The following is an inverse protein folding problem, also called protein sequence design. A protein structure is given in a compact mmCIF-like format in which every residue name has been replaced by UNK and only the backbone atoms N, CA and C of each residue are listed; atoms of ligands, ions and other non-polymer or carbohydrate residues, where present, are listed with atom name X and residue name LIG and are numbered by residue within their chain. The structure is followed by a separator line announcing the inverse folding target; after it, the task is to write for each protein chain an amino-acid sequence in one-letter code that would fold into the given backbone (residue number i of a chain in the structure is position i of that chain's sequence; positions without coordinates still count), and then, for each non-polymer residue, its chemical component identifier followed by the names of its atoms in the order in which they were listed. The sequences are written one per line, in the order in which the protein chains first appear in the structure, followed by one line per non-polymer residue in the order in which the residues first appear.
data_IF_198517425953
#
_entry.id   IF_198517425953
#
_cell.length_a   1.000
_cell.length_b   1.000
_cell.length_c   1.000
_cell.angle_alpha   90.00
_cell.angle_beta   90.00
_cell.angle_gamma   90.00
#
_symmetry.space_group_name_H-M   'P 1'
#
loop_
_entity.id
_entity.type
_entity.pdbx_description
1 polymer ?
#
# COMPACT_ATOMS: atom_id res chain seq x y z
N UNK A 1 10.84 -13.03 -1.10
CA UNK A 1 10.64 -13.63 -2.47
C UNK A 1 10.72 -12.83 -3.10
N UNK A 2 11.61 -12.58 -4.21
CA UNK A 2 11.51 -11.87 -4.98
C UNK A 2 10.52 -11.96 -5.92
N UNK A 3 10.36 -10.44 -7.06
CA UNK A 3 9.57 -10.45 -8.20
C UNK A 3 9.79 -11.91 -9.16
N UNK A 4 10.83 -12.07 -9.59
CA UNK A 4 10.81 -12.81 -10.48
C UNK A 4 10.76 -14.49 -9.74
N UNK A 5 10.73 -14.69 -8.72
CA UNK A 5 10.04 -15.79 -8.07
C UNK A 5 8.30 -15.89 -8.52
N UNK A 6 7.94 -14.96 -8.15
CA UNK A 6 6.53 -14.94 -8.33
C UNK A 6 5.76 -14.83 -9.87
N UNK A 7 6.36 -14.44 -10.76
CA UNK A 7 6.02 -14.41 -11.84
C UNK A 7 5.53 -15.75 -12.59
N UNK A 8 5.90 -16.89 -12.56
CA UNK A 8 5.66 -18.08 -12.74
C UNK A 8 3.97 -18.16 -12.22
N UNK A 9 3.72 -17.79 -11.07
CA UNK A 9 2.43 -17.88 -10.38
C UNK A 9 1.31 -16.72 -10.83
N UNK A 10 2.31 -15.13 -10.84
CA UNK A 10 1.33 -14.68 -11.79
C UNK A 10 1.06 -14.16 -13.46
N UNK A 11 1.64 -15.04 -14.16
CA UNK A 11 1.69 -15.88 -15.63
C UNK A 11 2.18 -14.34 -16.14
N UNK A 12 2.98 -13.46 -16.09
CA UNK A 12 3.57 -12.57 -16.78
C UNK A 12 5.12 -12.25 -17.01
N UNK A 13 5.44 -11.50 -17.95
CA UNK A 13 7.04 -10.73 -17.68
C UNK A 13 7.08 -10.51 -17.15
N UNK A 14 8.41 -10.29 -16.91
CA UNK A 14 9.65 -8.97 -16.18
C UNK A 14 8.61 -8.09 -16.55
N UNK A 15 8.63 -8.12 -17.52
CA UNK A 15 8.72 -6.28 -18.02
C UNK A 15 6.60 -6.10 -18.05
N UNK A 16 5.86 -6.70 -18.27
CA UNK A 16 4.91 -6.53 -17.50
C UNK A 16 4.21 -6.28 -16.05
N UNK A 17 5.04 -7.06 -15.20
CA UNK A 17 5.03 -6.73 -13.88
C UNK A 17 5.96 -5.49 -13.47
N UNK A 18 6.89 -5.29 -14.29
CA UNK A 18 7.31 -3.81 -13.47
C UNK A 18 6.25 -2.50 -14.47
N UNK A 19 5.62 -2.78 -15.38
CA UNK A 19 4.48 -1.70 -15.38
C UNK A 19 4.01 -1.66 -14.51
N UNK A 20 3.24 -2.96 -14.49
CA UNK A 20 2.20 -3.17 -13.45
C UNK A 20 2.63 -2.13 -11.77
N UNK A 21 3.93 -2.87 -11.38
CA UNK A 21 4.25 -1.97 -10.31
C UNK A 21 4.16 -0.72 -9.80
N UNK A 22 5.12 -0.15 -11.14
CA UNK A 22 5.32 1.34 -11.34
C UNK A 22 3.77 1.80 -11.44
N UNK A 23 2.54 1.29 -12.19
CA UNK A 23 1.32 1.56 -12.26
C UNK A 23 0.37 2.05 -10.71
N UNK A 24 0.63 1.26 -10.01
CA UNK A 24 0.13 0.80 -8.60
C UNK A 24 0.88 1.98 -7.97
N UNK A 25 2.39 1.88 -7.98
CA UNK A 25 3.32 2.66 -7.19
C UNK A 25 2.19 4.12 -7.50
N UNK A 26 2.63 4.46 -8.40
CA UNK A 26 2.67 5.91 -8.91
C UNK A 26 1.00 6.68 -8.59
N UNK A 27 -0.08 5.63 -8.65
CA UNK A 27 -1.46 5.76 -8.12
C UNK A 27 -1.26 5.92 -6.60
N UNK A 28 -0.86 5.24 -5.50
CA UNK A 28 -0.38 5.26 -4.13
C UNK A 28 0.18 6.89 -4.33
N UNK A 29 1.30 7.04 -4.66
CA UNK A 29 2.13 8.16 -4.62
C UNK A 29 0.99 9.70 -4.99
N UNK A 30 -0.53 9.25 -5.62
CA UNK A 30 -0.87 10.25 -6.42
C UNK A 30 -1.83 10.47 -5.01
N UNK A 31 -2.26 9.63 -4.34
CA UNK A 31 -2.99 9.66 -3.15
C UNK A 31 -2.55 10.37 -1.75
N UNK A 32 -1.23 9.64 -1.71
CA UNK A 32 -0.39 10.56 -0.80
C UNK A 32 -0.23 11.94 -1.24
N UNK A 33 0.10 12.37 -2.01
CA UNK A 33 0.07 13.28 -2.16
C UNK A 33 -1.03 14.36 -1.99
N UNK A 34 -2.42 14.14 -2.53
CA UNK A 34 -3.36 14.91 -1.99
C UNK A 34 -4.13 14.83 -0.79
N UNK A 35 -3.60 13.35 -0.15
CA UNK A 35 -3.93 13.37 1.83
C UNK A 35 -2.53 14.20 2.30
N UNK A 36 -1.38 14.49 1.68
CA UNK A 36 -0.44 15.13 2.70
C UNK A 36 -0.56 16.75 2.39
N UNK A 37 -1.52 17.20 1.28
CA UNK A 37 -2.03 18.53 1.43
C UNK A 37 -3.18 18.62 2.52
N UNK A 38 -3.75 17.66 2.89
CA UNK A 38 -4.88 17.66 4.08
C UNK A 38 -4.12 18.01 5.43
N UNK A 39 -3.37 16.87 5.66
CA UNK A 39 -2.92 16.21 6.62
C UNK A 39 -1.52 17.60 7.03
N UNK A 40 -1.10 18.10 6.01
CA UNK A 40 0.35 19.31 6.33
C UNK A 40 1.43 18.26 7.12
N UNK A 41 1.67 17.11 6.23
CA UNK A 41 2.99 16.32 6.52
C UNK A 41 2.84 16.03 8.05
N UNK A 42 1.96 16.03 8.65
CA UNK A 42 1.52 15.42 9.97
C UNK A 42 2.38 13.63 10.08
N UNK A 43 2.61 13.00 9.00
CA UNK A 43 3.33 11.72 9.16
C UNK A 43 4.78 11.93 9.73
N UNK A 44 5.19 13.27 9.54
CA UNK A 44 6.72 13.36 9.67
C UNK A 44 7.13 13.07 11.32
N UNK A 45 6.26 13.51 12.13
CA UNK A 45 6.41 13.34 13.55
C UNK A 45 6.17 12.01 14.19
N UNK A 46 5.49 11.23 13.46
CA UNK A 46 5.19 10.39 13.77
C UNK A 46 6.30 9.09 14.20
N UNK A 47 6.03 7.81 14.90
CA UNK A 47 7.20 6.81 14.99
C UNK A 47 6.73 5.98 14.21
N UNK A 48 8.00 5.32 13.78
CA UNK A 48 8.07 3.96 12.28
C UNK A 48 6.86 2.85 13.15
N UNK A 49 6.78 3.24 14.71
CA UNK A 49 5.65 2.07 15.06
C UNK A 49 4.61 1.93 14.74
N UNK A 50 4.67 3.41 14.68
CA UNK A 50 2.97 4.11 14.51
C UNK A 50 2.73 3.62 12.96
N UNK A 51 3.06 3.64 11.74
CA UNK A 51 3.00 3.39 10.50
C UNK A 51 2.71 1.54 10.54
N UNK A 52 3.57 0.82 11.46
CA UNK A 52 3.28 -0.79 11.64
C UNK A 52 1.65 -0.64 12.07
N UNK A 53 1.30 -0.26 12.98
CA UNK A 53 0.31 -0.26 13.42
C UNK A 53 -1.26 -0.04 12.45
N UNK A 54 -0.21 1.25 11.65
CA UNK A 54 -1.68 1.44 10.57
C UNK A 54 -1.99 0.61 9.45
N UNK A 55 -0.32 -0.16 9.32
CA UNK A 55 -0.91 -0.67 8.52
C UNK A 55 -1.04 -2.02 8.60
N UNK A 56 -1.05 -3.04 10.02
CA UNK A 56 -1.71 -3.55 10.68
C UNK A 56 -3.26 -3.12 10.39
N UNK A 57 -3.81 -2.06 10.78
CA UNK A 57 -5.08 -2.14 10.98
C UNK A 57 -6.20 -1.90 9.14
N UNK A 58 -4.89 -1.74 8.57
CA UNK A 58 -5.59 -1.54 6.77
C UNK A 58 -5.87 -3.01 6.95
N UNK A 59 -4.49 -3.91 6.77
CA UNK A 59 -4.81 -5.45 6.41
C UNK A 59 -5.84 -6.00 7.05
N UNK A 60 -6.17 -5.39 8.13
CA UNK A 60 -7.56 -5.99 9.16
C UNK A 60 -8.79 -5.81 8.57
N UNK A 61 -8.69 -4.38 8.05
CA UNK A 61 -9.97 -3.99 7.54
C UNK A 61 -10.11 -4.63 6.37
N UNK A 62 -9.30 -5.24 5.17
CA UNK A 62 -8.89 -5.52 4.05
C UNK A 62 -10.27 -7.21 4.33
N UNK A 63 -9.84 -7.74 5.67
CA UNK A 63 -9.78 -8.99 5.80
C UNK A 63 -10.98 -9.12 6.30
N UNK A 64 -11.69 -7.74 6.93
CA UNK A 64 -13.20 -7.89 7.50
C UNK A 64 -14.38 -7.55 6.29
N UNK A 65 -13.50 -6.66 5.17
CA UNK A 65 -14.88 -6.64 3.84
C UNK A 65 -14.30 -7.57 3.37
N UNK A 66 -13.07 -8.46 3.37
CA UNK A 66 -13.71 -9.93 2.56
C UNK A 66 -14.78 -10.68 2.89
N UNK A 67 -14.30 -10.74 4.54
CA UNK A 67 -15.08 -11.53 4.94
C UNK A 67 -16.65 -11.51 5.04
N UNK A 68 -16.97 -10.19 5.36
CA UNK A 68 -18.27 -9.69 5.16
C UNK A 68 -18.33 -9.75 3.46
N UNK A 69 -18.06 -9.60 2.34
CA UNK A 69 -18.59 -9.23 1.18
C UNK A 69 -18.58 -10.60 0.43
N UNK A 70 -17.77 -11.10 0.73
CA UNK A 70 -17.13 -12.16 -0.09
C UNK A 70 -16.66 -11.78 -1.56
N UNK A 71 -16.18 -12.53 -2.18
CA UNK A 71 -15.09 -11.96 -3.92
C UNK A 71 -15.98 -10.84 -4.39
N UNK A 72 -17.22 -10.78 -4.63
CA UNK A 72 -17.61 -10.04 -5.18
C UNK A 72 -18.06 -8.62 -5.66
N UNK A 73 -18.12 -8.50 -3.79
CA UNK A 73 -18.11 -7.20 -3.53
C UNK A 73 -16.15 -6.34 -3.25
N UNK A 74 -15.51 -6.72 -4.06
CA UNK A 74 -14.18 -6.78 -3.75
C UNK A 74 -13.68 -5.14 -4.26
N UNK A 75 -14.34 -4.65 -4.50
CA UNK A 75 -13.48 -3.23 -5.25
C UNK A 75 -13.88 -1.95 -4.36
N UNK A 76 -14.96 -1.76 -3.19
CA UNK A 76 -14.95 -0.88 -2.52
C UNK A 76 -14.17 -1.11 -1.61
N UNK A 77 -13.53 0.38 -1.29
CA UNK A 77 -12.08 0.48 -0.67
C UNK A 77 -11.12 -0.54 -0.28
N UNK A 78 -11.11 -1.80 -0.73
CA UNK A 78 -9.96 -2.70 -0.48
C UNK A 78 -8.62 -2.00 -1.46
N UNK A 79 -9.01 -2.03 -2.93
CA UNK A 79 -7.76 -1.35 -2.76
C UNK A 79 -7.12 0.57 -2.92
N UNK A 80 -8.17 1.14 -1.73
CA UNK A 80 -7.88 2.06 -1.60
C UNK A 80 -7.08 1.63 0.14
N UNK A 81 -7.70 0.53 0.75
CA UNK A 81 -6.99 0.42 1.79
C UNK A 81 -5.28 -0.09 1.16
N UNK A 82 -5.01 -0.82 0.39
CA UNK A 82 -3.65 -1.44 -0.27
C UNK A 82 -3.17 0.05 -0.54
N UNK A 83 -3.16 1.01 -0.94
CA UNK A 83 -2.79 2.06 -1.57
C UNK A 83 -2.26 2.61 -0.29
N UNK A 84 -2.97 2.89 0.55
CA UNK A 84 -2.43 3.37 2.13
C UNK A 84 -1.32 2.41 2.25
N UNK A 85 -1.45 1.01 2.78
CA UNK A 85 -0.56 0.51 3.34
C UNK A 85 0.71 0.44 2.20
N UNK A 86 0.64 0.83 0.85
CA UNK A 86 2.23 1.05 0.44
C UNK A 86 2.59 2.35 1.31
N UNK A 87 1.89 3.63 1.39
CA UNK A 87 2.32 4.64 1.82
C UNK A 87 2.82 4.77 2.86
N UNK A 88 2.12 3.81 3.72
CA UNK A 88 2.55 3.57 5.11
C UNK A 88 3.79 3.02 5.38
N UNK A 89 4.08 2.09 4.57
CA UNK A 89 5.18 1.21 4.29
C UNK A 89 6.72 2.25 3.68
N UNK A 90 6.06 3.17 2.96
CA UNK A 90 7.27 4.07 2.41
C UNK A 90 7.81 5.07 3.21
N UNK A 91 7.11 5.99 3.56
CA UNK A 91 6.97 6.71 5.19
C UNK A 91 7.67 5.98 6.52
N UNK A 92 7.40 4.60 6.54
CA UNK A 92 8.37 3.90 7.74
C UNK A 92 9.52 4.06 7.02
N UNK A 93 9.81 2.89 5.50
CA UNK A 93 10.98 3.20 5.30
C UNK A 93 11.57 4.56 5.25
N UNK A 94 11.25 5.71 4.79
CA UNK A 94 11.72 6.92 4.85
C UNK A 94 12.60 7.60 6.29
N UNK A 95 11.09 6.97 7.13
CA UNK A 95 11.98 7.10 8.72
C UNK A 95 12.87 6.58 9.16
N UNK A 96 13.17 5.42 8.55
CA UNK A 96 13.84 4.60 9.00
C UNK A 96 15.43 4.91 8.53
N UNK A 97 15.46 5.42 7.22
CA UNK A 97 16.67 6.25 6.66
C UNK A 97 17.04 7.52 6.87
N UNK A 98 16.74 8.81 7.87
CA UNK A 98 16.87 9.85 8.07
C UNK A 98 17.51 9.80 9.59
N UNK A 99 18.02 8.80 10.26
CA UNK A 99 18.61 8.88 11.05
C UNK A 99 20.23 8.88 11.08
#
# INVERSE_FOLDING_TARGET
LSLHDALPILDMTPEEAMKLYDLHAKEALELMLRKNHDYDEAWRSMRVSSYTDFILTKIQRVKEIEDIAGATLVSEGIDANYMDIINYAVFGAIKMSEK
#
